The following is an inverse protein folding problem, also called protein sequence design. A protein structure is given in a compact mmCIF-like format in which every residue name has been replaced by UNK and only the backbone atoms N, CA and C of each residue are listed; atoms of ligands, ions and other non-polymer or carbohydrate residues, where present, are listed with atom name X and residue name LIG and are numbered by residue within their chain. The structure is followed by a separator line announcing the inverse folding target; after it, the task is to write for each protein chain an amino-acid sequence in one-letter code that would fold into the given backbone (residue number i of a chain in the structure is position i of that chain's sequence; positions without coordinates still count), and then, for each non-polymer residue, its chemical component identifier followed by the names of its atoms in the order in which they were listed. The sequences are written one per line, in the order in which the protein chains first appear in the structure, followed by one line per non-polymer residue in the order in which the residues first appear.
data_IF_789462468672
#
_entry.id   IF_789462468672
#
_cell.length_a   1.000
_cell.length_b   1.000
_cell.length_c   1.000
_cell.angle_alpha   90.00
_cell.angle_beta   90.00
_cell.angle_gamma   90.00
#
_symmetry.space_group_name_H-M   'P 1'
#
loop_
_entity.id
_entity.type
_entity.pdbx_description
1 polymer ?
#
# COMPACT_ATOMS: atom_id res chain seq x y z
N UNK A 1 -51.67 -1.67 6.50
CA UNK A 1 -50.44 -1.48 6.90
C UNK A 1 -49.11 -2.07 6.91
N UNK A 2 -48.14 -2.05 5.99
CA UNK A 2 -47.51 -3.02 5.97
C UNK A 2 -46.14 -2.90 5.72
N UNK A 3 -44.98 -3.86 6.00
CA UNK A 3 -43.70 -3.86 5.63
C UNK A 3 -42.53 -2.85 6.39
N UNK A 4 -42.21 -3.60 7.65
CA UNK A 4 -40.36 -3.53 8.32
C UNK A 4 -39.71 -4.01 7.05
N UNK A 5 -39.11 -3.24 6.68
CA UNK A 5 -37.95 -3.46 5.50
C UNK A 5 -36.41 -4.03 6.19
N UNK A 6 -36.43 -5.26 6.68
CA UNK A 6 -35.08 -5.83 7.64
C UNK A 6 -34.04 -5.03 6.27
N UNK A 7 -33.15 -4.48 6.58
CA UNK A 7 -31.68 -4.33 5.64
C UNK A 7 -31.01 -5.67 5.84
N UNK A 8 -30.94 -6.02 4.47
CA UNK A 8 -29.83 -7.57 4.92
C UNK A 8 -28.55 -7.16 4.46
N UNK A 9 -28.07 -7.84 5.74
CA UNK A 9 -26.46 -8.09 5.75
C UNK A 9 -25.72 -8.52 4.33
N UNK A 10 -25.63 -7.72 3.34
CA UNK A 10 -24.67 -8.62 2.24
C UNK A 10 -23.39 -9.08 3.61
N UNK A 11 -23.77 -10.29 3.12
CA UNK A 11 -22.23 -11.26 3.02
C UNK A 11 -21.08 -10.89 1.98
N UNK A 12 -20.51 -10.03 2.56
CA UNK A 12 -19.08 -9.86 1.74
C UNK A 12 -18.74 -11.24 1.37
N UNK A 13 -18.64 -11.97 0.39
CA UNK A 13 -17.87 -13.23 0.23
C UNK A 13 -16.29 -12.53 -0.60
N UNK A 14 -15.35 -12.47 0.33
CA UNK A 14 -14.24 -12.10 -0.33
C UNK A 14 -13.60 -13.71 -1.02
N UNK A 15 -12.93 -13.49 -2.23
CA UNK A 15 -12.80 -14.13 -2.89
C UNK A 15 -11.81 -15.14 -2.15
N UNK A 16 -10.61 -15.80 -3.43
CA UNK A 16 -9.74 -17.37 -2.82
C UNK A 16 -8.85 -16.54 -1.90
N UNK A 17 -8.48 -17.09 -1.06
CA UNK A 17 -6.85 -16.44 -0.29
C UNK A 17 -5.88 -16.72 -0.62
N UNK A 18 -5.08 -15.59 -0.76
CA UNK A 18 -3.64 -15.62 -1.36
C UNK A 18 -2.97 -16.67 -0.90
N UNK A 19 -2.38 -17.27 -1.36
CA UNK A 19 -1.13 -18.28 -0.87
C UNK A 19 0.22 -17.94 -0.11
N UNK A 20 0.48 -17.00 -1.46
CA UNK A 20 1.71 -16.12 -0.96
C UNK A 20 2.05 -14.97 -0.64
N UNK A 21 2.64 -13.95 -0.52
CA UNK A 21 2.59 -12.23 -0.73
C UNK A 21 4.38 -11.84 -0.84
N UNK A 22 4.95 -10.96 -1.47
CA UNK A 22 5.62 -10.71 -1.67
C UNK A 22 5.51 -9.15 -1.51
N UNK A 23 6.50 -8.87 -0.03
CA UNK A 23 6.13 -7.34 0.12
C UNK A 23 7.28 -6.54 0.30
N UNK A 24 7.15 -5.86 -0.31
CA UNK A 24 8.45 -4.69 -0.50
C UNK A 24 7.96 -3.25 -0.42
N UNK A 25 8.85 -3.24 0.87
CA UNK A 25 8.72 -2.13 1.61
C UNK A 25 10.05 -1.17 1.44
N UNK A 26 10.26 -0.06 1.24
CA UNK A 26 11.57 0.65 0.80
C UNK A 26 11.45 1.66 1.76
N UNK A 27 12.14 1.54 2.32
CA UNK A 27 12.78 2.35 3.60
C UNK A 27 13.50 4.00 2.55
N UNK A 28 12.44 4.74 3.06
CA UNK A 28 12.58 6.50 2.24
C UNK A 28 11.69 6.36 1.46
N UNK A 29 11.24 5.36 0.46
CA UNK A 29 10.74 5.39 -0.40
C UNK A 29 10.91 6.10 -1.84
N UNK A 30 10.89 5.92 -3.40
CA UNK A 30 10.94 6.67 -4.70
C UNK A 30 10.12 7.89 -4.45
N UNK A 31 10.34 9.01 -4.80
CA UNK A 31 9.51 10.38 -4.79
C UNK A 31 8.40 9.57 -5.88
N UNK A 32 7.31 9.91 -5.86
CA UNK A 32 5.94 10.00 -6.45
C UNK A 32 5.83 10.26 -7.86
N UNK A 33 6.20 11.52 -7.43
CA UNK A 33 6.44 12.56 -8.82
C UNK A 33 7.38 11.95 -10.17
N UNK A 34 8.59 11.18 -9.42
CA UNK A 34 9.70 10.27 -10.30
C UNK A 34 9.04 9.48 -10.55
N UNK A 35 8.22 8.60 -10.11
CA UNK A 35 7.69 7.43 -10.59
C UNK A 35 6.13 7.17 -11.08
N UNK A 36 5.04 7.16 -10.09
CA UNK A 36 3.77 6.69 -10.10
C UNK A 36 2.77 8.08 -10.55
N UNK A 37 3.30 9.15 -10.18
CA UNK A 37 2.18 10.62 -10.44
C UNK A 37 3.50 11.43 -10.90
N UNK A 38 3.64 11.79 -11.96
CA UNK A 38 4.71 12.52 -12.60
C UNK A 38 4.21 14.06 -13.26
N UNK A 39 2.68 14.52 -12.49
CA UNK A 39 2.18 15.70 -12.45
C UNK A 39 2.53 16.55 -13.89
N UNK A 40 2.34 16.10 -15.38
CA UNK A 40 2.50 16.44 -16.99
C UNK A 40 1.97 17.83 -16.73
N UNK A 41 1.02 18.31 -16.25
CA UNK A 41 0.65 19.69 -16.50
C UNK A 41 1.03 20.58 -15.55
N UNK A 42 1.81 20.16 -14.58
CA UNK A 42 2.42 21.28 -13.50
C UNK A 42 3.73 21.61 -14.08
N UNK A 43 3.72 23.12 -13.91
CA UNK A 43 5.28 23.51 -14.12
C UNK A 43 6.07 22.90 -13.55
N UNK A 44 7.41 23.47 -14.70
CA UNK A 44 9.06 22.44 -14.35
C UNK A 44 9.78 22.53 -13.21
N UNK A 45 9.13 22.89 -12.04
CA UNK A 45 9.90 23.72 -10.80
C UNK A 45 8.81 22.72 -9.86
N UNK A 46 7.87 22.04 -10.16
CA UNK A 46 6.70 21.28 -9.37
C UNK A 46 6.92 19.86 -10.20
N UNK A 47 6.98 19.08 -11.01
CA UNK A 47 6.54 17.97 -11.97
C UNK A 47 7.94 17.00 -11.33
N UNK A 48 9.55 17.31 -11.02
CA UNK A 48 10.55 17.18 -11.45
C UNK A 48 11.03 16.77 -13.10
N UNK A 49 12.36 16.32 -13.11
CA UNK A 49 12.73 16.75 -14.36
C UNK A 49 12.52 14.89 -15.15
N UNK A 50 11.74 14.53 -15.04
CA UNK A 50 11.67 12.67 -15.67
C UNK A 50 10.20 13.21 -16.68
N UNK A 51 10.10 12.94 -18.07
CA UNK A 51 9.24 12.69 -18.91
C UNK A 51 8.22 11.69 -18.08
N UNK A 52 7.04 12.29 -18.36
CA UNK A 52 5.57 11.34 -18.25
C UNK A 52 5.70 10.55 -19.35
N UNK A 53 5.35 8.83 -19.08
CA UNK A 53 4.85 8.15 -20.37
C UNK A 53 3.48 7.72 -19.75
N UNK A 54 2.80 7.09 -21.04
CA UNK A 54 1.44 6.52 -21.31
C UNK A 54 1.55 5.40 -20.29
N UNK A 55 0.51 4.51 -19.83
CA UNK A 55 0.44 3.21 -19.52
C UNK A 55 -0.57 2.38 -19.74
N UNK A 56 -0.31 1.33 -19.57
CA UNK A 56 -1.91 0.41 -20.34
C UNK A 56 -3.29 0.87 -19.64
N UNK A 57 -3.25 1.62 -18.42
CA UNK A 57 -4.57 1.47 -17.98
C UNK A 57 -4.49 3.35 -18.32
N UNK A 58 -5.75 3.13 -19.22
CA UNK A 58 -6.16 4.87 -19.34
C UNK A 58 -6.53 5.89 -18.37
N UNK A 59 -5.88 6.80 -18.93
CA UNK A 59 -5.57 8.03 -17.70
C UNK A 59 -4.67 8.55 -16.78
N UNK A 60 -3.80 6.80 -16.14
CA UNK A 60 -2.57 6.62 -15.77
C UNK A 60 -1.42 6.93 -16.35
N UNK A 61 -0.37 7.74 -16.10
CA UNK A 61 1.05 7.99 -16.19
C UNK A 61 2.00 7.56 -15.40
N UNK A 62 2.95 7.16 -15.91
CA UNK A 62 4.10 6.84 -15.10
C UNK A 62 5.44 8.02 -15.59
N UNK A 63 6.38 7.84 -15.13
CA UNK A 63 7.85 8.50 -15.73
C UNK A 63 8.61 7.56 -16.47
N UNK A 64 9.28 8.13 -17.61
CA UNK A 64 9.66 7.28 -18.18
C UNK A 64 10.81 6.42 -17.55
N UNK A 65 10.98 6.00 -15.41
CA UNK A 65 12.04 5.33 -14.98
C UNK A 65 11.30 4.08 -15.00
N UNK A 66 10.05 4.07 -15.26
CA UNK A 66 9.21 2.91 -14.82
C UNK A 66 8.64 2.35 -15.73
N UNK A 67 9.13 1.77 -16.98
CA UNK A 67 8.39 1.46 -18.20
C UNK A 67 7.86 -0.09 -17.83
N UNK A 68 8.73 -0.68 -17.31
CA UNK A 68 8.04 -2.26 -17.39
C UNK A 68 6.94 -2.03 -16.38
N UNK A 69 6.33 -1.27 -15.26
CA UNK A 69 5.28 -1.15 -14.62
C UNK A 69 4.42 -0.37 -15.75
N UNK A 70 4.77 0.48 -16.52
CA UNK A 70 3.82 1.17 -16.86
C UNK A 70 3.08 0.41 -18.11
N UNK A 71 4.10 -0.45 -18.58
CA UNK A 71 3.12 -1.67 -19.79
C UNK A 71 2.23 -2.53 -18.91
N UNK A 72 2.23 -2.75 -17.47
CA UNK A 72 1.53 -3.89 -16.47
C UNK A 72 0.49 -2.71 -15.88
N UNK A 73 0.57 -1.85 -16.14
CA UNK A 73 -0.63 -0.99 -15.00
C UNK A 73 -2.53 -1.48 -14.64
N UNK A 74 -2.76 -2.53 -16.16
CA UNK A 74 -3.87 -3.20 -15.48
C UNK A 74 -3.91 -4.64 -15.07
N UNK A 75 -2.16 -4.54 -14.07
CA UNK A 75 -1.80 -6.02 -13.27
C UNK A 75 -1.99 -5.74 -11.91
N UNK A 76 -2.41 -3.99 -11.45
CA UNK A 76 -2.10 -3.55 -10.39
C UNK A 76 -3.06 -2.58 -10.36
N UNK A 77 -3.30 -2.06 -8.98
CA UNK A 77 -3.67 -0.43 -8.69
C UNK A 77 -3.20 0.09 -7.54
N UNK A 78 -3.23 1.70 -7.95
CA UNK A 78 -2.28 2.57 -7.26
C UNK A 78 -3.17 3.49 -6.23
N UNK A 79 -2.57 3.35 -5.24
CA UNK A 79 -3.23 3.91 -4.04
C UNK A 79 -2.62 5.47 -3.31
N UNK A 80 -3.24 6.79 -4.32
CA UNK A 80 -2.98 7.71 -3.90
C UNK A 80 -3.06 8.06 -2.51
N UNK A 81 -4.33 7.87 -1.96
CA UNK A 81 -4.93 8.83 -0.67
C UNK A 81 -4.03 8.28 0.90
N UNK A 82 -2.85 7.79 0.31
CA UNK A 82 -2.20 6.99 1.42
C UNK A 82 -1.31 8.13 2.20
N UNK A 83 -1.75 8.48 3.44
CA UNK A 83 -1.34 9.50 4.44
C UNK A 83 -1.02 9.12 5.82
N UNK A 84 -0.31 9.08 6.53
CA UNK A 84 -0.23 9.34 7.96
C UNK A 84 0.04 10.60 8.55
N UNK A 85 0.15 10.60 10.04
CA UNK A 85 0.06 11.63 10.88
C UNK A 85 1.19 11.73 11.49
N UNK A 86 2.01 10.93 11.30
CA UNK A 86 3.65 10.52 11.74
C UNK A 86 4.82 10.94 10.89
N UNK A 87 5.25 11.89 11.60
CA UNK A 87 6.33 12.46 10.36
C UNK A 87 7.92 11.74 10.68
N UNK A 88 7.55 11.02 11.57
CA UNK A 88 9.35 10.41 11.97
C UNK A 88 9.32 9.21 10.88
N UNK A 89 10.37 8.90 10.66
CA UNK A 89 10.80 7.60 9.36
C UNK A 89 10.12 6.39 10.27
N UNK A 90 10.99 6.28 11.49
CA UNK A 90 11.00 5.27 12.45
C UNK A 90 9.71 4.64 12.73
N UNK A 91 8.74 5.96 13.18
CA UNK A 91 7.46 5.54 13.82
C UNK A 91 6.25 5.70 12.56
N UNK A 92 6.80 6.08 11.33
CA UNK A 92 6.17 5.76 10.12
C UNK A 92 5.96 3.84 9.67
N UNK A 93 7.33 3.95 9.62
CA UNK A 93 7.67 2.65 9.48
C UNK A 93 7.22 1.32 10.34
N UNK A 94 6.97 1.28 11.58
CA UNK A 94 6.35 1.10 12.71
C UNK A 94 4.50 1.19 12.46
N UNK A 95 3.94 2.03 12.34
CA UNK A 95 2.47 1.98 11.87
C UNK A 95 2.40 1.21 10.33
N UNK A 96 3.25 1.58 9.40
CA UNK A 96 2.91 0.87 8.00
C UNK A 96 2.54 -0.69 8.31
N UNK A 97 4.21 -0.98 9.27
CA UNK A 97 4.48 -2.73 8.99
C UNK A 97 3.49 -3.68 10.45
N UNK A 98 2.90 -2.37 11.71
CA UNK A 98 2.44 -3.10 12.90
C UNK A 98 0.99 -2.60 13.00
N UNK A 99 0.48 -1.33 12.43
CA UNK A 99 -1.10 -0.79 12.44
C UNK A 99 -1.03 -0.04 13.83
N UNK A 100 -0.06 -0.17 14.40
CA UNK A 100 0.07 0.61 16.19
C UNK A 100 1.57 1.87 16.03
N UNK A 101 1.03 2.83 16.87
CA UNK A 101 2.41 4.26 16.90
C UNK A 101 2.99 4.07 17.63
N UNK A 102 3.14 3.10 18.42
CA UNK A 102 4.26 2.77 19.56
C UNK A 102 4.33 1.46 19.99
N UNK A 103 5.15 0.81 20.34
CA UNK A 103 5.62 -0.26 20.64
C UNK A 103 4.84 -0.67 22.28
N UNK A 104 4.74 0.52 22.75
CA UNK A 104 3.83 0.10 24.39
C UNK A 104 2.06 -0.36 24.13
N UNK A 105 1.72 0.11 22.76
CA UNK A 105 -0.05 -0.23 22.95
C UNK A 105 0.27 -1.60 23.02
N UNK A 106 1.00 -2.50 22.69
CA UNK A 106 1.20 -3.81 22.71
C UNK A 106 1.33 -5.17 24.04
N UNK A 107 1.79 -4.30 25.23
CA UNK A 107 1.98 -5.04 25.86
C UNK A 107 0.19 -5.90 26.78
N UNK A 108 -0.88 -5.10 26.20
CA UNK A 108 -1.97 -6.02 25.71
C UNK A 108 -2.67 -6.79 24.95
N UNK A 109 -1.51 -7.31 24.16
CA UNK A 109 -1.53 -8.58 23.20
C UNK A 109 -0.70 -9.53 23.19
N UNK A 110 0.16 -9.46 23.34
CA UNK A 110 1.29 -10.71 23.92
C UNK A 110 2.05 -10.95 22.97
N UNK A 111 3.41 -10.24 22.96
CA UNK A 111 4.60 -10.88 22.18
C UNK A 111 5.20 -9.06 22.02
N UNK A 112 6.54 -8.84 21.58
CA UNK A 112 6.93 -7.96 20.90
C UNK A 112 7.87 -8.83 19.80
N UNK A 113 7.32 -8.43 19.16
CA UNK A 113 8.32 -8.55 17.24
C UNK A 113 8.82 -7.46 16.77
N UNK A 114 9.88 -7.50 16.44
CA UNK A 114 10.35 -6.09 15.13
C UNK A 114 9.30 -5.77 14.33
N UNK A 115 9.52 -4.52 13.99
CA UNK A 115 8.66 -3.61 12.69
C UNK A 115 8.25 -4.66 11.93
N UNK A 116 8.48 -5.66 10.96
CA UNK A 116 8.49 -6.03 9.88
C UNK A 116 7.42 -7.71 10.21
N UNK A 117 8.03 -8.14 11.51
CA UNK A 117 7.46 -9.13 11.77
C UNK A 117 5.90 -9.76 11.96
N UNK A 118 5.41 -8.11 12.70
CA UNK A 118 3.82 -8.24 12.72
C UNK A 118 3.25 -8.46 11.66
N UNK A 119 2.85 -7.81 10.32
CA UNK A 119 2.25 -8.41 9.02
C UNK A 119 2.71 -9.57 8.50
N UNK A 120 3.81 -10.11 8.45
CA UNK A 120 3.98 -11.56 8.44
C UNK A 120 3.56 -12.19 9.84
N UNK A 121 3.65 -12.32 10.58
CA UNK A 121 2.80 -13.16 11.50
C UNK A 121 1.58 -13.17 11.14
N UNK A 122 0.87 -12.10 10.89
CA UNK A 122 -0.53 -12.07 10.82
C UNK A 122 -0.75 -12.80 9.37
N UNK A 123 -0.21 -12.58 8.45
CA UNK A 123 -0.56 -13.37 7.39
C UNK A 123 -0.28 -15.25 7.67
N UNK A 124 0.92 -15.19 8.31
CA UNK A 124 1.15 -16.56 8.40
C UNK A 124 0.07 -17.39 9.63
N UNK A 125 -0.55 -16.65 10.56
CA UNK A 125 -1.83 -17.01 11.00
C UNK A 125 -2.72 -17.55 10.40
N UNK A 126 -2.82 -16.65 9.09
CA UNK A 126 -3.92 -16.88 8.14
C UNK A 126 -3.35 -18.09 7.03
N UNK A 127 -2.12 -18.57 6.90
CA UNK A 127 -1.91 -19.65 6.05
C UNK A 127 -0.81 -19.05 4.99
N UNK A 128 -0.82 -17.60 5.17
CA UNK A 128 -0.13 -17.31 3.85
C UNK A 128 1.10 -17.30 3.92
N UNK A 129 1.81 -17.47 3.03
CA UNK A 129 3.66 -17.24 3.44
C UNK A 129 3.77 -15.88 2.70
N UNK A 130 4.58 -15.16 3.74
CA UNK A 130 5.18 -13.76 3.46
C UNK A 130 6.78 -13.43 3.08
N UNK A 131 7.07 -13.05 2.54
CA UNK A 131 8.56 -12.33 1.96
C UNK A 131 8.51 -11.05 1.96
N UNK A 132 9.30 -10.54 3.07
CA UNK A 132 9.87 -8.85 2.93
C UNK A 132 11.03 -8.75 2.46
N UNK A 133 10.98 -8.06 1.39
CA UNK A 133 12.23 -7.19 0.94
C UNK A 133 12.21 -5.58 1.29
N UNK A 134 13.19 -5.13 2.19
CA UNK A 134 13.50 -3.64 2.20
C UNK A 134 14.83 -3.53 2.65
#
# INVERSE_FOLDING_TARGET
MGLSQAVGQQVVRYGPKAKSVIFVFLWGAPSHLDTCDPKPDAPMEFRGPFHSIATRTPGLNFTELLPRMASRSDRFSIIRTHATSEPGHPDGGTMALTGFLHFFQREAIGGVPGLAGEAGQCLARDGINCILIG
#
